data_IF_639172776195
#
_entry.id   IF_639172776195
#
_cell.length_a   1.000
_cell.length_b   1.000
_cell.length_c   1.000
_cell.angle_alpha   90.00
_cell.angle_beta   90.00
_cell.angle_gamma   90.00
#
_symmetry.space_group_name_H-M   'P 1'
#
loop_
_entity.id
_entity.type
_entity.pdbx_description
1 polymer ?
#
# COMPACT_ATOMS: atom_id res chain seq x y z
N UNK A 1 15.23 -23.52 -9.32
CA UNK A 1 15.75 -22.10 -9.96
C UNK A 1 16.38 -21.69 -9.27
N UNK A 2 17.75 -21.40 -10.13
CA UNK A 2 18.78 -20.38 -9.73
C UNK A 2 18.41 -18.97 -9.07
N UNK A 3 18.77 -18.74 -7.75
CA UNK A 3 18.16 -17.83 -7.68
C UNK A 3 19.58 -16.24 -8.28
N UNK A 4 19.27 -15.82 -9.17
CA UNK A 4 19.36 -14.65 -9.90
C UNK A 4 19.79 -14.11 -8.88
N UNK A 5 20.91 -14.15 -8.23
CA UNK A 5 21.21 -12.45 -7.63
C UNK A 5 20.92 -11.44 -8.35
N UNK A 6 20.40 -10.29 -7.83
CA UNK A 6 20.20 -8.96 -8.49
C UNK A 6 20.91 -8.23 -7.84
N UNK A 7 21.32 -6.71 -8.44
CA UNK A 7 22.10 -5.98 -7.63
C UNK A 7 21.16 -4.78 -7.30
N UNK A 8 20.52 -4.35 -6.16
CA UNK A 8 19.46 -3.32 -6.08
C UNK A 8 20.10 -1.85 -5.54
N UNK A 9 19.94 -1.18 -6.64
CA UNK A 9 20.21 0.47 -5.94
C UNK A 9 19.23 1.47 -5.83
N UNK A 10 19.11 2.08 -4.47
CA UNK A 10 18.02 2.59 -4.15
C UNK A 10 18.53 4.48 -4.11
N UNK A 11 17.59 5.35 -4.65
CA UNK A 11 17.68 6.63 -5.48
C UNK A 11 16.98 7.34 -4.06
N UNK A 12 17.17 8.14 -3.13
CA UNK A 12 16.76 9.66 -2.75
C UNK A 12 17.05 10.66 -3.35
N UNK A 13 15.82 11.25 -3.59
CA UNK A 13 15.41 12.65 -3.53
C UNK A 13 14.04 13.54 -2.98
N UNK A 14 14.55 14.41 -2.15
CA UNK A 14 13.30 15.51 -1.85
C UNK A 14 13.11 16.06 -3.00
N UNK A 15 11.24 16.42 -3.22
CA UNK A 15 10.36 16.05 -3.93
C UNK A 15 9.55 17.86 -3.71
N UNK A 16 9.27 18.01 -2.22
CA UNK A 16 8.51 18.92 -2.00
C UNK A 16 8.96 19.34 -0.45
N UNK A 17 8.75 20.64 -0.21
CA UNK A 17 9.01 20.77 1.57
C UNK A 17 8.35 21.75 1.61
N UNK A 18 7.41 21.35 2.84
CA UNK A 18 6.02 22.30 3.77
C UNK A 18 7.33 23.14 5.06
N UNK A 19 6.06 23.18 5.77
CA UNK A 19 6.74 23.97 6.67
C UNK A 19 7.75 23.14 8.24
N UNK A 20 7.22 21.93 8.32
CA UNK A 20 7.89 20.43 9.27
C UNK A 20 8.02 19.64 8.47
N UNK A 21 7.19 19.28 7.40
CA UNK A 21 7.70 18.34 6.50
C UNK A 21 8.70 18.24 5.54
N UNK A 22 9.02 17.54 5.17
CA UNK A 22 9.17 17.14 3.42
C UNK A 22 8.91 15.51 2.95
N UNK A 23 8.63 15.65 0.94
CA UNK A 23 8.41 14.84 0.94
C UNK A 23 9.34 14.10 0.11
N UNK A 24 9.79 13.06 0.42
CA UNK A 24 10.63 12.21 -0.16
C UNK A 24 10.37 10.99 -1.27
N UNK A 25 10.96 11.35 -2.59
CA UNK A 25 10.79 10.33 -3.19
C UNK A 25 12.13 8.94 -3.70
N UNK A 26 11.53 7.78 -3.49
CA UNK A 26 13.00 6.72 -2.84
C UNK A 26 12.27 5.87 -4.13
N UNK A 27 13.35 5.80 -5.51
CA UNK A 27 13.69 5.20 -6.62
C UNK A 27 14.21 3.57 -6.34
N UNK A 28 13.71 2.44 -6.59
CA UNK A 28 13.89 1.38 -6.37
C UNK A 28 15.13 0.85 -7.96
N UNK A 29 16.01 0.82 -8.20
CA UNK A 29 16.62 0.28 -9.31
C UNK A 29 17.25 -1.09 -9.25
N UNK A 30 16.88 -1.84 -10.13
CA UNK A 30 17.64 -3.07 -10.88
C UNK A 30 19.17 -2.66 -11.43
N UNK A 31 20.42 -2.92 -10.90
CA UNK A 31 21.86 -3.23 -12.00
C UNK A 31 21.93 -4.57 -11.99
N UNK A 32 21.78 -4.33 -13.62
CA UNK A 32 22.52 -5.40 -14.34
C UNK A 32 24.26 -5.57 -14.69
N UNK A 33 24.87 -6.15 -14.16
CA UNK A 33 26.24 -6.03 -14.71
C UNK A 33 25.99 -6.42 -15.99
N UNK A 34 26.65 -5.91 -17.51
CA UNK A 34 27.44 -6.30 -18.67
C UNK A 34 28.51 -6.88 -18.42
N UNK A 35 28.18 -8.21 -18.68
CA UNK A 35 29.20 -9.36 -18.02
C UNK A 35 29.18 -10.99 -18.08
N UNK A 36 28.31 -11.65 -18.69
CA UNK A 36 28.21 -13.35 -17.97
C UNK A 36 27.81 -13.44 -19.58
N UNK A 37 27.75 -13.06 -20.72
CA UNK A 37 27.48 -13.46 -22.03
C UNK A 37 28.60 -13.27 -22.82
N UNK A 38 29.39 -14.76 -22.10
CA UNK A 38 30.95 -14.90 -23.54
C UNK A 38 30.54 -14.51 -24.68
N UNK A 39 31.36 -13.83 -25.47
CA UNK A 39 31.44 -13.47 -26.61
C UNK A 39 32.68 -12.27 -26.75
N UNK A 40 33.66 -12.85 -27.34
CA UNK A 40 34.39 -11.88 -27.84
C UNK A 40 34.43 -10.68 -29.08
N UNK A 41 34.75 -9.15 -28.37
CA UNK A 41 35.05 -8.85 -29.23
C UNK A 41 35.74 -7.44 -28.39
N UNK A 42 36.38 -6.75 -29.13
CA UNK A 42 37.41 -5.74 -28.26
C UNK A 42 37.24 -4.76 -28.65
N UNK A 43 36.32 -4.10 -27.97
CA UNK A 43 36.25 -2.31 -28.21
C UNK A 43 35.75 -1.98 -26.70
N UNK A 44 37.01 -0.93 -26.02
CA UNK A 44 36.75 -0.55 -24.87
C UNK A 44 35.76 0.40 -24.58
N UNK A 45 34.38 0.17 -24.27
CA UNK A 45 33.45 0.94 -23.87
C UNK A 45 33.45 0.46 -22.60
N UNK A 46 33.04 1.67 -21.65
CA UNK A 46 33.09 1.46 -20.24
C UNK A 46 32.05 1.29 -19.78
N UNK A 47 31.89 -0.06 -18.98
CA UNK A 47 30.54 -0.97 -19.07
C UNK A 47 29.31 0.02 -18.07
N UNK A 48 28.38 -0.12 -19.51
CA UNK A 48 27.42 0.73 -18.73
C UNK A 48 26.70 -0.34 -17.89
N UNK A 49 26.12 -0.34 -16.49
CA UNK A 49 25.49 -0.87 -15.85
C UNK A 49 24.24 -0.20 -16.21
N UNK A 50 23.40 -1.38 -16.78
CA UNK A 50 22.12 -0.91 -17.45
C UNK A 50 20.82 -0.93 -15.74
N UNK A 51 20.12 -0.34 -16.04
CA UNK A 51 19.37 0.30 -14.20
C UNK A 51 18.36 0.26 -14.75
N UNK A 52 17.31 -0.50 -14.47
CA UNK A 52 15.87 -1.00 -14.39
C UNK A 52 15.01 -0.28 -13.38
N UNK A 53 14.27 0.64 -13.89
CA UNK A 53 13.22 0.88 -12.64
C UNK A 53 12.18 -0.02 -11.81
N UNK A 54 12.12 -0.38 -10.71
CA UNK A 54 11.38 -1.16 -10.48
C UNK A 54 10.21 -0.63 -10.12
N UNK A 55 10.55 0.38 -9.03
CA UNK A 55 9.39 1.47 -8.43
C UNK A 55 10.00 2.64 -8.07
N UNK A 56 8.83 3.66 -7.65
CA UNK A 56 9.44 4.39 -6.91
C UNK A 56 8.35 4.34 -5.68
N UNK A 57 8.56 5.29 -4.42
CA UNK A 57 7.92 5.92 -3.12
C UNK A 57 7.77 6.84 -2.93
N UNK A 58 6.80 7.38 -2.15
CA UNK A 58 6.80 8.32 -1.74
C UNK A 58 6.66 8.59 -0.64
N UNK A 59 7.34 9.25 0.37
CA UNK A 59 7.63 9.11 1.66
C UNK A 59 7.72 10.61 2.38
N UNK A 60 6.52 10.76 3.14
CA UNK A 60 6.26 12.28 3.55
C UNK A 60 6.92 11.86 5.23
N UNK A 61 8.01 12.65 5.48
CA UNK A 61 9.25 13.03 6.63
C UNK A 61 8.25 14.27 7.55
N UNK A 62 8.36 13.93 8.58
CA UNK A 62 8.28 15.47 9.92
C UNK A 62 9.29 15.46 10.27
N UNK A 63 9.62 16.65 9.90
CA UNK A 63 11.56 17.16 11.04
C UNK A 63 10.56 16.93 12.70
N UNK A 64 11.67 16.59 13.76
CA UNK A 64 11.49 17.07 14.92
C UNK A 64 13.01 17.46 15.67
N UNK A 65 12.53 18.29 16.20
CA UNK A 65 13.62 19.03 17.19
C UNK A 65 14.55 17.23 18.13
N UNK A 66 15.64 17.95 18.03
CA UNK A 66 16.43 16.24 18.73
C UNK A 66 16.24 16.36 20.47
N UNK A 67 16.39 17.02 20.95
CA UNK A 67 16.06 17.63 22.04
C UNK A 67 14.84 17.56 22.71
N UNK A 68 13.46 18.29 22.17
CA UNK A 68 12.83 18.30 22.85
C UNK A 68 11.26 17.38 22.29
N UNK A 69 11.95 17.41 20.82
CA UNK A 69 10.95 16.45 19.99
C UNK A 69 9.53 16.77 19.75
N UNK A 70 9.60 18.11 19.41
CA UNK A 70 8.86 19.26 19.14
C UNK A 70 9.03 19.07 17.30
N UNK A 71 7.89 19.90 16.63
CA UNK A 71 8.19 20.22 15.47
C UNK A 71 8.98 20.74 15.14
N UNK A 72 10.03 20.75 13.78
CA UNK A 72 11.41 21.68 13.67
C UNK A 72 10.61 22.20 12.60
N UNK A 73 10.93 23.09 11.81
CA UNK A 73 11.26 23.66 10.25
C UNK A 73 12.01 23.22 9.68
N UNK A 74 11.57 22.95 8.10
CA UNK A 74 12.64 22.47 6.82
C UNK A 74 13.03 23.47 6.24
N UNK A 75 14.38 23.63 5.92
CA UNK A 75 14.62 24.42 4.81
C UNK A 75 13.92 24.32 3.73
N UNK A 76 13.86 25.57 2.84
CA UNK A 76 12.45 25.12 1.26
C UNK A 76 13.70 24.78 0.93
N UNK A 77 13.10 24.31 -0.37
CA UNK A 77 14.19 23.53 -1.53
C UNK A 77 14.17 24.61 -2.47
N UNK A 78 15.44 24.55 -3.12
CA UNK A 78 16.20 25.34 -4.35
C UNK A 78 15.56 24.92 -5.23
N UNK A 79 14.81 25.78 -6.08
CA UNK A 79 14.30 25.53 -7.32
C UNK A 79 14.85 25.70 -8.79
N UNK A 80 16.53 25.08 -8.65
CA UNK A 80 17.05 25.75 -9.83
C UNK A 80 17.21 25.14 -11.34
N UNK A 81 15.96 23.76 -10.83
CA UNK A 81 15.56 23.16 -12.44
C UNK A 81 14.64 23.03 -12.63
N UNK A 82 14.06 22.84 -14.31
CA UNK A 82 12.90 22.77 -14.98
C UNK A 82 12.22 21.23 -14.01
N UNK A 83 13.72 19.99 -14.10
CA UNK A 83 13.18 19.03 -12.94
C UNK A 83 12.38 19.30 -11.85
N UNK A 84 13.38 20.14 -11.25
CA UNK A 84 12.72 20.21 -9.60
C UNK A 84 11.83 20.58 -9.54
N UNK A 85 10.60 21.78 -10.49
CA UNK A 85 9.82 22.42 -10.34
C UNK A 85 8.48 21.15 -11.13
N UNK A 86 8.58 20.76 -11.80
CA UNK A 86 7.81 19.61 -12.39
C UNK A 86 7.61 17.90 -11.09
N UNK A 87 8.22 18.21 -10.48
CA UNK A 87 8.47 17.13 -9.17
C UNK A 87 7.63 18.11 -8.09
N UNK A 88 8.00 19.28 -7.87
CA UNK A 88 6.97 19.66 -7.03
C UNK A 88 5.40 19.59 -7.63
N UNK A 89 5.22 20.23 -8.80
CA UNK A 89 3.70 20.38 -9.38
C UNK A 89 3.52 18.81 -8.82
N UNK A 90 3.71 18.14 -9.36
CA UNK A 90 3.34 16.63 -8.99
C UNK A 90 3.25 15.91 -7.42
N UNK A 91 4.08 16.77 -6.82
CA UNK A 91 4.06 16.81 -5.20
C UNK A 91 2.68 17.04 -4.78
N UNK A 92 2.18 18.46 -5.30
CA UNK A 92 1.11 19.39 -4.67
C UNK A 92 0.08 18.57 -5.22
N UNK A 93 -0.24 17.53 -6.46
CA UNK A 93 -1.33 16.85 -6.87
C UNK A 93 -1.65 15.50 -6.06
N UNK A 94 -0.57 15.62 -5.59
CA UNK A 94 -0.49 14.05 -4.37
C UNK A 94 -1.16 14.90 -3.28
N UNK A 95 -0.50 16.00 -2.86
CA UNK A 95 -0.94 16.05 -1.94
C UNK A 95 -2.56 16.74 -2.04
N UNK A 96 -2.80 17.43 -2.75
CA UNK A 96 -4.23 17.91 -3.13
C UNK A 96 -5.26 16.30 -3.26
N UNK A 97 -4.33 14.85 -3.62
CA UNK A 97 -5.37 13.92 -3.45
C UNK A 97 -5.15 13.11 -2.33
N UNK A 98 -4.50 13.51 -1.59
CA UNK A 98 -4.59 12.79 0.32
C UNK A 98 -5.58 13.92 0.90
N UNK A 99 -5.84 15.12 0.62
CA UNK A 99 -6.89 15.61 1.29
C UNK A 99 -8.09 15.44 0.63
N UNK A 100 -8.43 14.90 -0.46
CA UNK A 100 -10.10 14.95 -0.98
C UNK A 100 -10.24 13.73 -0.70
N UNK A 101 -9.01 12.45 -0.52
CA UNK A 101 -9.37 11.26 0.11
C UNK A 101 -10.03 10.87 1.76
N UNK A 102 -8.97 11.69 2.42
CA UNK A 102 -9.46 12.33 3.44
C UNK A 102 -10.63 12.59 4.05
N UNK A 103 -11.29 14.22 3.09
CA UNK A 103 -12.26 14.36 3.20
C UNK A 103 -13.73 13.45 2.54
N UNK A 104 -13.40 12.63 1.69
CA UNK A 104 -13.93 11.77 1.19
C UNK A 104 -14.24 10.52 2.46
N UNK A 105 -13.85 10.41 3.41
CA UNK A 105 -14.22 9.25 4.61
C UNK A 105 -15.14 8.57 4.59
N UNK A 106 -15.26 7.27 4.55
CA UNK A 106 -16.58 6.97 4.92
C UNK A 106 -16.77 6.53 6.35
N UNK A 107 -15.49 6.77 6.91
CA UNK A 107 -15.77 6.45 8.80
C UNK A 107 -16.59 7.24 9.32
N UNK A 108 -16.46 8.33 8.43
CA UNK A 108 -16.63 10.00 8.90
C UNK A 108 -18.06 10.22 7.94
N UNK A 109 -17.78 9.86 7.05
CA UNK A 109 -19.04 10.68 6.21
C UNK A 109 -20.15 9.09 5.45
N UNK A 110 -21.13 9.74 4.79
CA UNK A 110 -21.82 8.26 4.70
C UNK A 110 -21.83 7.85 3.60
N UNK A 111 -21.82 6.89 2.96
CA UNK A 111 -21.90 6.62 1.16
C UNK A 111 -22.77 7.79 0.50
N UNK A 112 -22.60 8.05 -0.88
CA UNK A 112 -22.76 8.69 -1.76
C UNK A 112 -24.24 8.30 -2.42
N UNK A 113 -25.06 8.70 -2.39
CA UNK A 113 -26.53 8.49 -2.87
C UNK A 113 -26.79 7.48 -4.34
N UNK A 114 -25.76 8.22 -4.90
CA UNK A 114 -25.34 6.91 -6.36
C UNK A 114 -24.92 5.78 -5.98
N UNK A 115 -24.34 5.80 -4.87
CA UNK A 115 -23.97 4.07 -4.31
C UNK A 115 -24.57 3.39 -3.64
N UNK A 116 -25.88 3.46 -2.79
CA UNK A 116 -26.40 3.09 -1.88
C UNK A 116 -27.31 2.01 -2.66
N UNK A 117 -28.11 2.05 -4.04
CA UNK A 117 -28.10 1.25 -4.71
C UNK A 117 -27.73 0.03 -4.85
N UNK A 118 -25.63 0.07 -4.89
CA UNK A 118 -24.94 -0.80 -4.64
C UNK A 118 -24.50 -1.24 -3.57
N UNK A 119 -24.53 -0.61 -2.86
CA UNK A 119 -24.43 -1.20 -1.05
C UNK A 119 -26.07 -2.43 -1.10
N UNK A 120 -26.98 -1.89 -1.32
CA UNK A 120 -28.35 -2.97 -1.10
C UNK A 120 -28.47 -3.92 -2.07
N UNK A 121 -27.65 -3.77 -3.50
CA UNK A 121 -27.52 -5.07 -4.24
C UNK A 121 -26.36 -5.87 -3.75
N UNK A 122 -25.24 -5.76 -2.89
CA UNK A 122 -24.56 -6.25 -2.35
C UNK A 122 -25.23 -7.26 -0.80
N UNK A 123 -25.72 -6.37 -0.23
CA UNK A 123 -25.93 -7.24 1.03
C UNK A 123 -27.47 -8.09 0.27
N UNK A 124 -28.44 -7.98 -0.17
CA UNK A 124 -29.27 -8.96 -1.54
C UNK A 124 -28.04 -10.09 -1.97
N UNK A 125 -27.02 -10.34 -2.56
CA UNK A 125 -26.39 -11.12 -2.60
C UNK A 125 -26.13 -11.74 -1.68
N UNK A 126 -25.47 -11.55 -0.58
CA UNK A 126 -25.00 -11.73 0.79
C UNK A 126 -26.11 -12.50 1.11
N UNK A 127 -27.60 -11.99 1.58
CA UNK A 127 -28.76 -12.38 1.77
C UNK A 127 -29.33 -13.90 1.14
N UNK A 128 -29.45 -13.29 -0.19
CA UNK A 128 -29.37 -14.77 -1.18
C UNK A 128 -28.56 -15.61 -1.05
N UNK A 129 -27.28 -15.49 -1.03
CA UNK A 129 -25.58 -16.44 -0.80
C UNK A 129 -26.04 -17.15 0.59
N UNK A 130 -27.04 -17.17 1.72
CA UNK A 130 -26.71 -17.84 3.05
C UNK A 130 -28.22 -18.96 2.98
N UNK A 131 -29.13 -18.30 1.81
CA UNK A 131 -30.69 -19.17 1.68
C UNK A 131 -30.05 -20.08 0.66
N UNK A 132 -28.94 -20.43 -0.14
CA UNK A 132 -28.75 -21.16 -1.28
C UNK A 132 -26.78 -21.43 -1.48
N UNK A 133 -26.55 -22.80 -1.49
CA UNK A 133 -25.09 -22.73 -1.48
C UNK A 133 -24.29 -21.70 -2.13
N UNK A 134 -23.46 -20.91 -2.20
CA UNK A 134 -22.87 -19.58 -3.18
C UNK A 134 -21.86 -20.23 -4.08
N UNK A 135 -21.72 -19.45 -5.49
CA UNK A 135 -21.36 -20.27 -6.24
C UNK A 135 -19.46 -20.32 -5.77
N UNK A 136 -19.23 -21.19 -6.61
CA UNK A 136 -17.68 -21.58 -6.12
C UNK A 136 -16.97 -20.09 -6.21
N UNK A 137 -17.69 -19.04 -7.61
CA UNK A 137 -16.65 -18.14 -8.18
C UNK A 137 -17.15 -16.82 -6.86
N UNK A 138 -17.69 -17.08 -5.50
CA UNK A 138 -18.00 -15.88 -4.96
C UNK A 138 -17.56 -16.19 -3.46
N UNK A 139 -16.51 -15.27 -2.86
CA UNK A 139 -15.85 -16.31 -1.46
C UNK A 139 -16.37 -14.70 -0.26
N UNK A 140 -16.80 -15.00 0.82
CA UNK A 140 -16.52 -14.48 1.76
C UNK A 140 -15.54 -13.84 2.25
N UNK A 141 -15.59 -12.55 2.53
CA UNK A 141 -14.28 -11.85 2.88
C UNK A 141 -13.81 -12.08 4.08
N UNK A 142 -14.47 -12.60 5.01
CA UNK A 142 -14.12 -12.99 6.15
C UNK A 142 -13.08 -14.92 6.11
N UNK A 143 -13.47 -15.08 5.24
CA UNK A 143 -12.51 -16.42 4.80
C UNK A 143 -11.22 -15.86 4.73
N UNK A 144 -10.63 -15.07 3.93
CA UNK A 144 -9.29 -14.51 3.51
C UNK A 144 -9.11 -13.57 4.54
N UNK A 145 -9.00 -14.03 6.28
CA UNK A 145 -8.87 -13.06 6.96
C UNK A 145 -7.57 -13.98 7.72
N UNK A 146 -6.71 -13.24 7.99
CA UNK A 146 -5.06 -13.79 8.58
C UNK A 146 -5.22 -12.61 9.86
N UNK A 147 -4.80 -12.85 11.00
CA UNK A 147 -4.41 -12.33 12.27
C UNK A 147 -3.13 -12.74 12.75
N UNK A 148 -2.62 -11.94 12.88
CA UNK A 148 -1.31 -11.95 13.65
C UNK A 148 -0.92 -11.08 14.65
N UNK A 149 -0.40 -11.60 16.32
CA UNK A 149 -0.25 -10.65 17.47
C UNK A 149 1.36 -10.70 17.14
N UNK A 150 1.35 -9.69 17.68
CA UNK A 150 3.36 -9.46 18.24
C UNK A 150 3.76 -8.75 19.17
N UNK A 151 4.58 -9.11 20.26
CA UNK A 151 5.06 -7.99 20.95
C UNK A 151 6.09 -7.18 20.22
N UNK A 152 6.38 -6.08 20.16
CA UNK A 152 7.52 -4.58 19.82
C UNK A 152 8.66 -4.85 20.31
N UNK A 153 9.89 -5.81 19.49
CA UNK A 153 11.29 -5.91 19.83
C UNK A 153 11.70 -4.98 20.00
N UNK A 154 13.03 -4.67 20.71
CA UNK A 154 14.33 -2.88 20.71
C UNK A 154 15.04 -3.53 19.53
N UNK A 155 14.42 -4.35 19.07
CA UNK A 155 15.91 -4.43 17.35
C UNK A 155 15.01 -3.79 16.44
N UNK A 156 13.42 -3.57 16.58
CA UNK A 156 12.74 -2.82 15.79
C UNK A 156 12.62 -1.36 15.81
N UNK A 157 13.25 -0.60 16.16
CA UNK A 157 13.44 0.84 16.47
C UNK A 157 14.04 1.33 15.32
N UNK A 158 13.16 2.59 15.73
CA UNK A 158 13.61 3.83 15.17
C UNK A 158 15.05 4.06 15.78
N UNK A 159 15.93 5.13 15.46
CA UNK A 159 16.31 6.36 16.08
C UNK A 159 16.01 7.22 17.81
N UNK A 160 14.50 6.96 17.10
CA UNK A 160 13.78 7.70 18.36
C UNK A 160 12.89 7.22 19.55
N UNK A 161 13.44 5.85 19.01
CA UNK A 161 12.80 4.83 20.27
C UNK A 161 11.11 4.31 20.10
N UNK A 162 10.76 4.81 19.39
CA UNK A 162 9.51 3.83 18.52
C UNK A 162 9.99 2.83 17.51
N UNK A 163 8.56 2.59 17.18
CA UNK A 163 8.72 0.87 15.88
C UNK A 163 9.28 1.83 14.70
N UNK A 164 9.93 1.39 13.91
CA UNK A 164 10.28 1.60 12.44
C UNK A 164 8.96 1.50 11.78
N UNK A 165 8.26 2.46 10.82
CA UNK A 165 7.16 2.67 9.96
C UNK A 165 7.65 1.60 9.32
N UNK A 166 8.91 1.42 8.55
CA UNK A 166 9.00 -0.03 7.24
C UNK A 166 9.09 -0.98 8.25
N UNK A 167 8.83 -1.20 9.12
CA UNK A 167 8.68 -2.78 9.88
C UNK A 167 7.81 -3.16 10.19
N UNK A 168 6.76 -2.10 10.19
CA UNK A 168 5.10 -2.21 10.19
C UNK A 168 4.63 -2.67 8.83
N UNK A 169 5.00 -1.50 7.95
CA UNK A 169 4.84 -1.91 6.61
C UNK A 169 5.17 -3.35 6.40
N UNK A 170 6.72 -4.03 6.60
CA UNK A 170 6.70 -4.96 5.94
C UNK A 170 5.83 -6.45 6.61
N UNK A 171 5.47 -6.11 8.03
CA UNK A 171 4.69 -7.10 8.51
C UNK A 171 3.07 -7.34 8.13
N UNK A 172 2.52 -6.06 7.52
CA UNK A 172 1.28 -6.02 6.97
C UNK A 172 1.25 -6.74 5.60
N UNK A 173 2.80 -6.03 4.98
CA UNK A 173 2.51 -6.84 3.22
C UNK A 173 2.73 -8.27 3.50
N UNK A 174 3.42 -9.02 4.31
CA UNK A 174 3.34 -10.52 4.64
C UNK A 174 2.00 -10.97 5.10
N UNK A 175 1.33 -10.39 5.74
CA UNK A 175 -0.09 -10.50 6.14
C UNK A 175 -0.74 -10.56 5.16
N UNK A 176 -0.51 -8.99 4.26
CA UNK A 176 -1.76 -9.10 3.31
C UNK A 176 -1.63 -10.55 2.05
N UNK A 177 -0.19 -10.85 1.84
CA UNK A 177 0.38 -11.40 0.87
C UNK A 177 -0.59 -12.46 0.75
N UNK A 178 -0.58 -13.43 2.61
CA UNK A 178 -0.89 -14.34 3.11
C UNK A 178 -2.81 -14.64 2.53
N UNK A 179 -3.12 -13.39 3.36
CA UNK A 179 -4.61 -13.08 2.76
C UNK A 179 -5.02 -13.23 1.46
N UNK A 180 -4.58 -12.57 0.90
CA UNK A 180 -4.43 -12.90 -0.96
C UNK A 180 -4.22 -14.19 -1.62
N UNK A 181 -3.33 -14.58 -0.65
CA UNK A 181 -3.04 -16.26 -0.85
C UNK A 181 -4.07 -17.34 -0.42
N UNK A 182 -4.87 -16.71 0.66
CA UNK A 182 -5.64 -17.80 0.89
C UNK A 182 -7.27 -17.76 0.16
N UNK A 183 -7.19 -16.28 -0.37
CA UNK A 183 -8.64 -15.93 -1.25
C UNK A 183 -8.63 -16.90 -2.26
N UNK A 184 -7.37 -16.83 -2.98
CA UNK A 184 -6.93 -17.22 -4.52
C UNK A 184 -6.82 -18.53 -4.43
N UNK A 185 -6.20 -19.02 -3.45
CA UNK A 185 -5.59 -20.54 -3.16
C UNK A 185 -4.57 -20.49 -4.47
N UNK A 186 -3.74 -19.61 -4.26
CA UNK A 186 -2.48 -19.43 -4.94
C UNK A 186 -1.54 -18.48 -4.53
N UNK A 187 -0.19 -18.21 -5.33
CA UNK A 187 0.75 -16.88 -4.88
C UNK A 187 0.10 -15.53 -6.11
N UNK A 188 0.34 -14.75 -5.18
CA UNK A 188 -0.15 -13.76 -5.68
C UNK A 188 0.89 -12.53 -5.93
N UNK A 189 0.93 -11.78 -7.31
CA UNK A 189 2.27 -10.74 -7.20
C UNK A 189 2.40 -9.57 -6.60
N UNK A 190 2.77 -8.63 -5.82
CA UNK A 190 2.61 -7.63 -5.02
C UNK A 190 2.91 -6.58 -6.17
N UNK A 191 1.95 -5.33 -6.58
CA UNK A 191 1.69 -4.38 -7.41
C UNK A 191 1.98 -2.53 -7.15
N UNK A 192 1.65 -2.98 -5.58
CA UNK A 192 1.89 -1.69 -4.76
C UNK A 192 0.84 -1.57 -3.86
N UNK A 193 1.15 -0.53 -3.18
CA UNK A 193 0.44 -0.14 -1.69
C UNK A 193 -0.35 1.33 -2.09
N UNK A 194 -1.28 1.63 -1.49
CA UNK A 194 -1.77 3.14 -1.36
C UNK A 194 -0.96 4.10 -0.21
N UNK A 195 -1.64 5.21 -0.69
CA UNK A 195 -0.86 6.08 0.79
C UNK A 195 -1.24 5.33 1.88
N UNK A 196 -0.38 5.69 3.10
CA UNK A 196 -0.75 5.17 3.98
C UNK A 196 -0.12 6.12 5.15
N UNK A 197 -1.28 6.23 6.18
CA UNK A 197 -0.81 7.56 7.34
C UNK A 197 -1.03 6.59 8.68
N UNK A 198 0.32 7.32 9.59
CA UNK A 198 0.41 6.62 10.53
C UNK A 198 -0.12 7.22 11.34
N UNK A 199 -0.67 6.57 12.48
CA UNK A 199 -2.02 7.56 13.25
C UNK A 199 -1.57 8.20 14.71
N UNK A 200 -0.50 6.65 15.31
CA UNK A 200 0.14 6.48 16.11
C UNK A 200 1.42 6.27 16.73
N UNK A 201 2.63 6.58 16.95
CA UNK A 201 3.46 6.03 17.00
C UNK A 201 3.73 4.97 17.93
N UNK A 202 4.35 3.92 17.89
CA UNK A 202 4.27 2.29 18.35
C UNK A 202 5.74 2.43 19.54
N UNK A 203 5.26 2.18 20.76
CA UNK A 203 6.68 2.00 21.54
C UNK A 203 7.04 0.82 21.61
N UNK A 204 8.42 0.46 22.01
CA UNK A 204 8.96 -1.14 22.65
C UNK A 204 7.90 -1.65 23.64
N UNK A 205 7.30 -3.17 23.20
CA UNK A 205 7.22 -3.69 24.38
C UNK A 205 5.48 -3.78 24.26
N UNK A 206 4.89 -2.85 23.29
CA UNK A 206 3.73 -3.16 23.33
C UNK A 206 3.32 -3.97 22.33
N UNK A 207 1.79 -4.69 22.94
CA UNK A 207 1.63 -5.75 21.67
C UNK A 207 0.82 -4.76 20.21
N UNK A 208 1.07 -5.40 19.15
CA UNK A 208 0.25 -5.05 17.93
C UNK A 208 -0.61 -6.32 17.75
N UNK A 209 -1.72 -5.98 17.03
CA UNK A 209 -2.23 -6.89 16.50
C UNK A 209 -2.86 -6.07 14.49
N UNK A 210 -2.35 -7.10 13.76
CA UNK A 210 -2.41 -6.77 12.81
C UNK A 210 -2.90 -8.18 11.88
N UNK A 211 -4.38 -7.41 11.38
CA UNK A 211 -5.36 -8.16 10.94
C UNK A 211 -5.07 -7.62 9.23
N UNK A 212 -5.94 -8.66 8.40
CA UNK A 212 -5.64 -8.49 6.80
C UNK A 212 -7.10 -9.04 6.97
N UNK A 213 -7.14 -8.75 5.40
CA UNK A 213 -8.62 -9.44 4.58
C UNK A 213 -8.82 -8.89 3.27
N UNK A 214 -8.92 -9.54 2.01
CA UNK A 214 -9.49 -9.19 0.64
C UNK A 214 -10.50 -8.45 0.88
N UNK A 215 -10.22 -6.62 0.50
CA UNK A 215 -11.29 -5.89 0.32
C UNK A 215 -12.27 -5.78 -0.67
N UNK A 216 -11.65 -6.21 -2.12
CA UNK A 216 -12.24 -6.24 -3.23
C UNK A 216 -11.63 -6.31 -4.21
N UNK A 217 -12.17 -7.31 -5.38
CA UNK A 217 -11.19 -8.23 -6.68
C UNK A 217 -11.82 -6.96 -7.62
N UNK A 218 -11.25 -6.64 -8.64
CA UNK A 218 -12.08 -6.06 -9.48
C UNK A 218 -12.98 -6.92 -10.60
N UNK A 219 -14.24 -6.07 -11.53
CA UNK A 219 -14.86 -7.43 -11.77
C UNK A 219 -14.13 -8.18 -13.11
N UNK A 220 -13.25 -7.65 -13.72
CA UNK A 220 -12.04 -8.61 -14.27
C UNK A 220 -11.13 -9.61 -13.51
N UNK A 221 -11.44 -9.48 -12.58
CA UNK A 221 -10.38 -10.52 -11.72
C UNK A 221 -8.51 -10.74 -11.22
N UNK A 222 -8.32 -9.12 -12.16
CA UNK A 222 -6.97 -9.15 -12.78
C UNK A 222 -6.17 -8.37 -11.63
N UNK A 223 -7.26 -7.69 -10.52
CA UNK A 223 -6.89 -6.79 -9.71
C UNK A 223 -7.74 -6.96 -8.56
N UNK A 224 -6.64 -7.32 -7.02
CA UNK A 224 -7.12 -7.43 -5.52
C UNK A 224 -6.29 -6.59 -5.32
N UNK A 225 -7.70 -6.25 -4.16
CA UNK A 225 -7.54 -5.16 -3.17
C UNK A 225 -7.36 -5.79 -1.47
N UNK A 226 -6.26 -6.13 -1.01
CA UNK A 226 -5.97 -6.31 0.26
C UNK A 226 -5.89 -5.57 1.21
N UNK A 227 -7.26 -5.13 2.59
CA UNK A 227 -6.91 -4.11 3.69
C UNK A 227 -6.25 -4.84 4.66
N UNK A 228 -5.51 -4.03 5.74
CA UNK A 228 -4.67 -4.81 6.39
C UNK A 228 -5.29 -3.34 7.66
N UNK A 229 -5.44 -3.80 9.03
CA UNK A 229 -5.65 -3.11 10.05
C UNK A 229 -4.70 -3.20 10.98
N UNK A 230 -3.70 -2.31 11.18
CA UNK A 230 -2.55 -2.31 12.20
C UNK A 230 -3.08 -1.49 13.77
N UNK A 231 -3.44 -2.16 14.87
CA UNK A 231 -4.17 -1.65 16.30
C UNK A 231 -2.92 -1.94 17.13
N UNK A 232 -2.80 -0.97 18.30
CA UNK A 232 -2.05 -1.66 19.62
C UNK A 232 -3.12 -2.69 20.69
N UNK A 233 -2.98 -2.80 21.36
CA UNK A 233 -3.81 -3.50 22.31
C UNK A 233 -3.01 -3.14 23.62
N UNK A 234 -3.65 -2.49 24.47
CA UNK A 234 -3.77 -1.99 25.65
C UNK A 234 -4.20 -2.90 26.58
N UNK A 235 -2.96 -3.60 27.47
CA UNK A 235 -3.15 -4.44 28.19
C UNK A 235 -4.21 -4.17 29.95
N UNK A 236 -4.10 -3.00 29.69
CA UNK A 236 -5.33 -2.50 31.08
C UNK A 236 -6.36 -2.74 30.41
N UNK A 237 -6.90 -2.49 29.60
CA UNK A 237 -8.45 -2.32 28.84
C UNK A 237 -9.25 -3.22 27.96
N UNK A 238 -8.10 -4.09 27.24
CA UNK A 238 -8.36 -4.66 26.41
C UNK A 238 -8.49 -4.35 24.89
N UNK A 239 -8.52 -2.89 25.18
CA UNK A 239 -8.96 -2.11 24.11
C UNK A 239 -8.40 -2.24 22.78
N UNK A 240 -8.98 -2.36 21.71
CA UNK A 240 -7.86 -2.16 20.68
C UNK A 240 -7.85 -0.31 19.75
N UNK A 241 -6.54 -0.14 19.17
CA UNK A 241 -6.74 1.31 19.22
C UNK A 241 -5.86 1.37 18.37
N UNK A 242 -6.55 1.95 16.97
CA UNK A 242 -5.92 2.03 15.60
C UNK A 242 -4.58 2.80 15.35
N UNK A 243 -3.50 2.37 14.39
CA UNK A 243 -2.01 2.63 14.90
C UNK A 243 -2.21 3.24 13.18
N UNK A 244 -2.58 2.46 12.37
CA UNK A 244 -2.50 2.23 10.90
C UNK A 244 -3.40 1.68 10.21
N UNK A 245 -3.37 1.88 9.22
CA UNK A 245 -3.78 1.13 8.07
C UNK A 245 -3.67 1.19 6.47
N UNK A 246 -3.64 -0.13 5.94
CA UNK A 246 -2.95 -0.23 4.62
C UNK A 246 -3.74 -1.21 3.48
N UNK A 247 -3.39 -0.30 2.21
CA UNK A 247 -4.43 -0.93 1.03
C UNK A 247 -3.63 -1.20 0.31
N UNK A 248 -3.13 -2.71 0.26
CA UNK A 248 -2.13 -3.48 -0.84
C UNK A 248 -2.62 -4.02 -2.49
N UNK A 249 -2.05 -3.96 -3.22
CA UNK A 249 -2.49 -3.87 -4.41
C UNK A 249 -1.68 -5.32 -5.26
N UNK A 250 -2.49 -6.49 -5.58
CA UNK A 250 -2.06 -7.68 -6.17
C UNK A 250 -2.43 -8.15 -7.59
N UNK A 251 -2.03 -8.33 -8.05
CA UNK A 251 -2.18 -9.19 -9.48
C UNK A 251 -1.72 -10.79 -9.48
N UNK A 252 -2.84 -11.46 -10.30
CA UNK A 252 -2.46 -12.64 -10.17
C UNK A 252 -1.14 -12.84 -11.03
N UNK A 253 -0.88 -14.06 -11.35
CA UNK A 253 0.51 -14.25 -12.43
C UNK A 253 -0.26 -14.48 -13.75
N UNK A 254 0.77 -14.02 -14.99
CA UNK A 254 0.51 -14.17 -16.16
C UNK A 254 -0.44 -15.38 -16.54
N UNK A 255 -1.49 -15.50 -17.21
CA UNK A 255 -2.23 -16.29 -17.03
C UNK A 255 -3.03 -17.51 -16.35
N UNK A 256 -2.92 -16.73 -15.46
CA UNK A 256 -4.02 -17.15 -14.51
C UNK A 256 -5.65 -17.67 -14.68
N UNK A 257 -6.35 -18.44 -14.12
CA UNK A 257 -7.81 -18.11 -14.00
C UNK A 257 -7.76 -17.26 -13.09
N UNK A 258 -9.29 -16.99 -13.49
CA UNK A 258 -9.98 -15.21 -13.30
C UNK A 258 -10.26 -15.45 -11.36
N UNK A 259 -9.63 -14.39 -10.86
CA UNK A 259 -9.41 -14.55 -8.89
C UNK A 259 -10.92 -14.56 -9.15
N UNK A 260 -11.31 -15.39 -7.98
CA UNK A 260 -12.93 -15.07 -7.12
C UNK A 260 -12.92 -14.25 -6.77
N UNK A 261 -14.55 -13.53 -6.79
CA UNK A 261 -14.98 -12.40 -6.42
C UNK A 261 -15.14 -12.39 -4.56
N UNK A 262 -15.35 -11.40 -4.12
CA UNK A 262 -15.33 -10.84 -2.68
C UNK A 262 -16.45 -10.72 -2.39
N UNK A 263 -17.02 -11.35 -1.42
CA UNK A 263 -18.64 -11.35 -0.47
C UNK A 263 -18.50 -10.12 0.44
N UNK A 264 -18.85 -8.90 0.43
CA UNK A 264 -18.94 -8.60 1.88
C UNK A 264 -20.22 -8.96 2.27
N UNK A 265 -20.33 -9.18 4.02
CA UNK A 265 -20.98 -9.95 4.53
C UNK A 265 -22.05 -8.99 5.32
N UNK A 266 -21.10 -8.11 6.28
CA UNK A 266 -21.24 -7.17 7.38
C UNK A 266 -21.93 -6.16 6.90
N UNK A 267 -22.50 -4.82 7.04
CA UNK A 267 -22.32 -3.42 7.15
C UNK A 267 -20.94 -2.80 6.59
N UNK A 268 -20.28 -3.16 8.25
CA UNK A 268 -18.95 -2.61 7.76
C UNK A 268 -17.71 -2.98 6.63
N UNK A 269 -17.77 -4.40 6.49
CA UNK A 269 -17.52 -5.21 4.99
C UNK A 269 -17.80 -4.41 4.12
N UNK A 270 -19.24 -4.36 4.09
CA UNK A 270 -19.91 -3.42 2.52
C UNK A 270 -18.83 -2.05 2.55
N UNK A 271 -18.49 -1.19 3.75
CA UNK A 271 -18.18 -0.05 3.48
C UNK A 271 -16.63 0.23 3.33
N UNK A 272 -16.40 -1.03 3.82
CA UNK A 272 -14.44 -1.71 3.54
C UNK A 272 -14.31 -2.03 1.77
N UNK A 273 -15.39 -2.60 1.15
CA UNK A 273 -15.12 -2.94 -0.27
C UNK A 273 -15.93 -1.98 -0.72
N UNK A 274 -16.50 -0.93 -0.58
CA UNK A 274 -17.02 0.46 -1.36
C UNK A 274 -15.37 1.15 -1.17
N UNK A 275 -15.03 1.28 -0.17
CA UNK A 275 -14.17 2.53 -0.16
C UNK A 275 -12.78 1.40 -0.88
N UNK A 276 -12.34 0.43 -1.40
CA UNK A 276 -11.57 -0.10 -1.49
C UNK A 276 -12.01 -0.14 -3.48
N UNK A 277 -13.11 -0.56 -3.83
CA UNK A 277 -13.66 -0.01 -5.16
C UNK A 277 -13.22 1.62 -5.46
N UNK A 278 -13.54 2.78 -4.45
CA UNK A 278 -13.63 3.70 -4.91
C UNK A 278 -12.07 4.27 -5.35
N UNK A 279 -10.99 3.15 -4.64
CA UNK A 279 -9.12 3.39 -4.67
C UNK A 279 -8.99 3.10 -5.95
N UNK A 280 -9.30 1.61 -6.37
CA UNK A 280 -9.37 1.17 -7.51
C UNK A 280 -10.02 1.69 -8.70
N UNK A 281 -10.96 2.91 -8.61
CA UNK A 281 -11.31 3.73 -9.71
C UNK A 281 -10.54 4.68 -9.85
N UNK A 282 -10.63 5.46 -8.83
CA UNK A 282 -9.41 6.70 -8.89
C UNK A 282 -7.39 6.25 -9.39
N UNK A 283 -7.11 4.88 -8.95
CA UNK A 283 -5.72 4.03 -9.53
C UNK A 283 -6.07 4.14 -11.35
N UNK A 284 -7.63 3.79 -11.95
CA UNK A 284 -7.78 3.86 -13.24
C UNK A 284 -7.85 5.09 -14.14
N UNK A 285 -8.24 5.68 -13.40
CA UNK A 285 -8.13 7.26 -13.98
C UNK A 285 -6.60 8.20 -14.12
N UNK A 286 -5.78 6.95 -13.25
CA UNK A 286 -4.34 7.93 -13.47
C UNK A 286 -3.90 7.46 -14.70
N UNK A 287 -4.05 5.37 -14.84
CA UNK A 287 -3.38 4.77 -15.78
C UNK A 287 -3.43 4.72 -17.47
N UNK A 288 -4.23 5.92 -17.55
CA UNK A 288 -4.99 6.22 -18.93
C UNK A 288 -5.06 7.67 -18.94
N UNK A 289 -3.57 8.54 -19.28
CA UNK A 289 -3.20 9.93 -20.07
C UNK A 289 -3.48 9.75 -21.26
N UNK A 290 -4.10 10.12 -22.30
CA UNK A 290 -4.55 9.88 -23.43
C UNK A 290 -3.15 9.85 -24.09
N UNK A 291 -3.18 8.71 -24.66
CA UNK A 291 -2.00 8.72 -26.25
C UNK A 291 -2.86 8.98 -27.15
N UNK A 292 -2.70 10.31 -27.34
CA UNK A 292 -3.01 10.65 -28.64
C UNK A 292 -1.90 11.36 -29.13
N UNK A 293 -1.09 10.22 -29.98
CA UNK A 293 -0.79 10.44 -31.45
C UNK A 293 -1.50 9.22 -32.65
#
# INVERSE_FOLDING_TARGET
MSSAVHDFRLRGAVVSVGTTSMEVRTDVLRVEQAGDDDDDDDDADDGEMKETLLGSCHTIMVARDAATFERATVPPLRRDDKESAEREKEARLRQARRKTLRDRNLRIKPPMPDEVPLLHRLWREAHGARMSAAPPTLVPMNSSRVRNLQVMQPKNRNQNGYIFGGYLLRLSLEAAWLSAYKHCKRPMVFAGADDVTFGRPVEVGKIIEISSRVAFVDPEGSTIRVFVDVNHISLKSGRLEPTCEFHFVFHPPLGSLKTPQVQPVTYAQTLLWLESRRRWLASKSESHPVDGR
#
